data_IF_608136650593
#
_entry.id   IF_608136650593
#
_cell.length_a   1.000
_cell.length_b   1.000
_cell.length_c   1.000
_cell.angle_alpha   90.00
_cell.angle_beta   90.00
_cell.angle_gamma   90.00
#
_symmetry.space_group_name_H-M   'P 1'
#
loop_
_entity.id
_entity.type
_entity.pdbx_description
1 polymer ?
#
# COMPACT_ATOMS: atom_id res chain seq x y z
N UNK A 1 10.15 11.52 17.39
CA UNK A 1 8.89 11.97 16.69
C UNK A 1 8.08 12.46 17.37
N UNK A 2 8.15 13.83 17.82
CA UNK A 2 6.47 14.35 18.49
C UNK A 2 5.80 14.22 17.37
N UNK A 3 5.03 13.46 17.68
CA UNK A 3 3.46 13.25 16.78
C UNK A 3 2.14 14.19 17.19
N UNK A 4 1.84 15.06 16.59
CA UNK A 4 1.10 15.88 16.58
C UNK A 4 -0.44 15.41 16.43
N UNK A 5 -1.10 15.34 17.38
CA UNK A 5 -2.60 14.84 17.97
C UNK A 5 -3.25 15.47 17.84
N UNK A 6 -4.40 16.05 17.76
CA UNK A 6 -5.76 16.97 17.57
C UNK A 6 -6.66 16.58 18.43
N UNK A 7 -7.33 17.63 18.83
CA UNK A 7 -8.14 17.50 19.76
C UNK A 7 -9.19 16.34 19.52
N UNK A 8 -10.05 15.35 20.07
CA UNK A 8 -11.13 14.71 19.74
C UNK A 8 -12.20 15.49 19.09
N UNK A 9 -12.70 16.41 18.97
CA UNK A 9 -13.90 17.49 18.31
C UNK A 9 -13.17 17.87 17.57
N UNK A 10 -12.02 18.19 16.64
CA UNK A 10 -11.03 17.65 15.52
C UNK A 10 -11.04 16.64 14.79
N UNK A 11 -10.86 15.61 15.72
CA UNK A 11 -10.62 14.39 15.01
C UNK A 11 -11.81 13.72 14.33
N UNK A 12 -13.39 14.27 15.04
CA UNK A 12 -14.23 13.66 14.96
C UNK A 12 -15.08 14.47 13.33
N UNK A 13 -14.61 15.40 13.37
CA UNK A 13 -14.32 16.84 12.19
C UNK A 13 -14.18 16.20 11.18
N UNK A 14 -12.73 15.75 10.92
CA UNK A 14 -11.62 15.05 10.02
C UNK A 14 -12.66 13.19 9.77
N UNK A 15 -13.01 12.67 10.60
CA UNK A 15 -13.70 11.53 10.27
C UNK A 15 -15.10 11.48 9.77
N UNK A 16 -15.80 13.02 10.19
CA UNK A 16 -17.17 13.20 9.24
C UNK A 16 -16.85 13.42 8.02
N UNK A 17 -16.08 14.74 8.00
CA UNK A 17 -15.23 14.94 6.48
C UNK A 17 -14.95 13.75 5.19
N UNK A 18 -14.46 12.89 5.63
CA UNK A 18 -13.90 11.55 4.94
C UNK A 18 -15.04 10.43 4.74
N UNK A 19 -15.85 10.34 6.04
CA UNK A 19 -17.24 9.66 5.83
C UNK A 19 -18.23 10.38 4.73
N UNK A 20 -18.53 11.76 5.18
CA UNK A 20 -19.35 12.18 3.87
C UNK A 20 -18.87 12.03 2.42
N UNK A 21 -17.77 12.58 2.57
CA UNK A 21 -17.00 12.29 0.91
C UNK A 21 -16.98 10.72 0.48
N UNK A 22 -17.13 9.61 1.24
CA UNK A 22 -17.16 8.70 0.81
C UNK A 22 -18.40 7.75 0.24
N UNK A 23 -19.40 8.44 1.12
CA UNK A 23 -21.18 8.15 0.82
C UNK A 23 -21.36 8.45 -0.20
N UNK A 24 -20.82 10.02 -0.19
CA UNK A 24 -21.31 10.53 -1.82
C UNK A 24 -20.60 10.15 -3.26
N UNK A 25 -19.58 9.45 -3.17
CA UNK A 25 -18.22 9.06 -4.09
C UNK A 25 -17.84 7.75 -4.87
N UNK A 26 -18.44 7.21 -3.06
CA UNK A 26 -17.97 6.07 -3.43
C UNK A 26 -19.13 4.78 -2.79
N UNK A 27 -19.68 5.11 -3.32
CA UNK A 27 -21.34 3.84 -3.13
C UNK A 27 -20.88 2.99 -3.91
N UNK A 28 -21.86 1.92 -3.38
CA UNK A 28 -21.58 0.07 -4.02
C UNK A 28 -21.56 0.27 -5.60
N UNK A 29 -22.01 1.27 -6.30
CA UNK A 29 -21.88 1.00 -7.52
C UNK A 29 -20.29 1.51 -7.78
N UNK A 30 -20.21 2.38 -7.46
CA UNK A 30 -18.86 3.11 -7.49
C UNK A 30 -17.44 1.86 -7.08
N UNK A 31 -17.77 1.14 -6.29
CA UNK A 31 -17.01 0.55 -6.06
C UNK A 31 -16.79 -0.96 -7.03
N UNK A 32 -17.71 -1.34 -7.22
CA UNK A 32 -18.35 -2.10 -8.71
C UNK A 32 -17.41 -1.98 -9.68
N UNK A 33 -17.79 -0.63 -10.29
CA UNK A 33 -17.70 0.07 -11.29
C UNK A 33 -15.64 0.07 -11.54
N UNK A 34 -15.44 0.66 -10.61
CA UNK A 34 -14.08 0.82 -10.08
C UNK A 34 -13.39 -0.62 -10.43
N UNK A 35 -13.93 -1.99 -9.75
CA UNK A 35 -13.33 -3.02 -9.81
C UNK A 35 -13.45 -4.02 -10.98
N UNK A 36 -14.13 -3.41 -11.56
CA UNK A 36 -14.50 -3.82 -13.16
C UNK A 36 -13.18 -3.37 -14.20
N UNK A 37 -13.01 -2.00 -14.12
CA UNK A 37 -12.25 -1.46 -14.91
C UNK A 37 -10.50 -1.58 -14.73
N UNK A 38 -9.83 -1.51 -15.67
CA UNK A 38 -8.57 -2.05 -15.72
C UNK A 38 -7.26 -1.09 -14.90
N UNK A 39 -8.07 0.82 -14.81
CA UNK A 39 -7.45 1.61 -14.06
C UNK A 39 -7.16 1.55 -13.00
N UNK A 40 -7.47 0.41 -12.35
CA UNK A 40 -7.01 0.18 -10.53
C UNK A 40 -7.45 0.96 -9.31
N UNK A 41 -7.80 2.03 -9.80
CA UNK A 41 -8.55 3.12 -8.42
C UNK A 41 -9.06 4.41 -9.71
N UNK A 42 -10.59 4.74 -8.87
CA UNK A 42 -10.60 6.30 -9.10
C UNK A 42 -10.12 7.19 -8.80
N UNK A 43 -9.50 7.94 -10.05
CA UNK A 43 -8.19 8.57 -9.64
C UNK A 43 -9.40 10.37 -9.05
N UNK A 44 -10.25 10.60 -9.82
CA UNK A 44 -10.96 11.83 -9.26
C UNK A 44 -11.19 11.88 -8.10
N UNK A 45 -11.79 10.43 -7.17
CA UNK A 45 -12.14 10.44 -5.52
C UNK A 45 -10.58 10.59 -5.02
N UNK A 46 -9.56 10.05 -5.47
CA UNK A 46 -8.22 9.98 -4.73
C UNK A 46 -7.89 11.44 -4.71
N UNK A 47 -8.13 12.01 -5.84
CA UNK A 47 -7.71 13.91 -5.40
C UNK A 47 -8.53 14.58 -4.85
N UNK A 48 -9.62 14.23 -4.37
CA UNK A 48 -10.77 14.15 -3.43
C UNK A 48 -9.69 14.40 -1.88
N UNK A 49 -9.69 12.96 -1.87
CA UNK A 49 -9.24 12.44 -0.23
C UNK A 49 -7.96 13.13 -0.46
N UNK A 50 -6.80 13.50 -1.69
CA UNK A 50 -5.63 14.48 -1.24
C UNK A 50 -6.27 15.97 -1.13
N UNK A 51 -7.13 16.13 -1.85
CA UNK A 51 -7.29 17.55 -1.72
C UNK A 51 -7.77 17.90 0.11
N UNK A 52 -8.29 16.70 0.77
CA UNK A 52 -8.64 16.85 1.94
C UNK A 52 -7.54 16.14 3.22
N UNK A 53 -6.71 15.95 2.61
CA UNK A 53 -4.94 15.87 3.42
C UNK A 53 -4.83 14.51 3.91
N UNK A 54 -6.21 13.61 2.91
CA UNK A 54 -6.29 11.64 3.40
C UNK A 54 -4.60 11.52 3.22
N UNK A 55 -4.36 11.57 2.16
CA UNK A 55 -3.11 11.16 1.76
C UNK A 55 -1.59 11.34 1.82
N UNK A 56 -1.67 12.27 2.36
CA UNK A 56 -0.62 13.29 2.90
C UNK A 56 -0.75 13.35 4.90
N UNK A 57 -1.57 12.40 5.30
CA UNK A 57 -2.05 12.19 6.86
C UNK A 57 -0.84 12.50 7.75
N UNK A 58 0.27 11.04 7.50
CA UNK A 58 0.75 10.73 8.22
C UNK A 58 2.48 11.85 7.80
N UNK A 59 2.60 12.55 6.62
CA UNK A 59 3.30 12.66 5.97
C UNK A 59 3.30 14.48 6.84
N UNK A 60 5.05 13.84 7.20
CA UNK A 60 5.46 16.05 8.39
C UNK A 60 5.07 16.75 7.08
N UNK A 61 4.37 17.72 7.82
CA UNK A 61 4.40 19.34 7.66
C UNK A 61 5.43 19.94 6.69
N UNK A 62 6.74 19.39 6.46
CA UNK A 62 7.68 20.14 6.03
C UNK A 62 7.72 19.91 4.45
N UNK A 63 7.34 18.57 4.52
CA UNK A 63 7.11 18.24 2.87
C UNK A 63 5.64 17.85 2.55
N UNK A 64 4.45 18.88 3.26
CA UNK A 64 3.53 19.51 2.42
C UNK A 64 2.56 18.37 3.17
N UNK A 65 2.48 17.55 4.02
CA UNK A 65 1.63 16.60 4.58
C UNK A 65 0.76 17.17 6.01
N UNK A 66 0.43 16.35 7.00
CA UNK A 66 -0.27 17.19 7.75
C UNK A 66 0.41 17.09 9.09
N UNK A 67 0.75 15.87 8.95
CA UNK A 67 1.73 15.32 10.34
C UNK A 67 0.95 14.97 11.48
N UNK A 68 0.20 14.36 11.08
CA UNK A 68 -0.75 13.77 12.31
C UNK A 68 -0.55 12.09 12.40
N UNK A 69 -1.06 11.48 13.46
CA UNK A 69 -0.51 10.25 14.12
C UNK A 69 -1.71 9.24 14.21
N UNK A 70 -1.12 8.20 14.65
CA UNK A 70 -2.17 6.96 14.87
C UNK A 70 -3.17 7.06 15.13
N UNK A 71 -4.06 7.71 16.26
CA UNK A 71 -5.14 7.94 16.52
C UNK A 71 -6.03 8.71 15.46
N UNK A 72 -5.45 9.51 14.30
CA UNK A 72 -6.20 10.19 13.28
C UNK A 72 -5.92 9.19 11.66
N UNK A 73 -4.66 8.34 11.81
CA UNK A 73 -4.66 7.19 10.82
C UNK A 73 -6.27 6.76 10.85
N UNK A 74 -6.28 5.97 12.30
CA UNK A 74 -7.35 4.81 13.09
C UNK A 74 -8.57 5.41 12.54
N UNK A 75 -9.09 6.78 12.70
CA UNK A 75 -10.45 7.47 12.24
C UNK A 75 -10.82 7.55 10.63
N UNK A 76 -9.31 7.87 9.58
CA UNK A 76 -9.66 7.60 8.49
C UNK A 76 -9.90 6.42 7.97
N UNK A 77 -8.95 5.26 8.57
CA UNK A 77 -9.13 3.84 8.15
C UNK A 77 -10.73 3.28 8.63
N UNK A 78 -11.35 3.54 9.53
CA UNK A 78 -12.60 3.15 9.93
C UNK A 78 -13.05 3.50 8.70
N UNK A 79 -13.11 4.76 8.30
CA UNK A 79 -14.24 5.04 7.19
C UNK A 79 -13.74 4.37 5.34
N UNK A 80 -12.54 4.62 5.72
CA UNK A 80 -11.94 4.08 3.92
C UNK A 80 -12.14 2.60 4.40
N UNK A 81 -12.04 1.84 5.52
CA UNK A 81 -12.94 0.35 4.87
C UNK A 81 -14.23 0.21 5.31
N UNK A 82 -14.82 0.99 6.14
CA UNK A 82 -16.29 1.23 5.87
C UNK A 82 -16.91 1.23 4.48
N UNK A 83 -16.49 1.87 3.77
CA UNK A 83 -16.86 2.33 2.36
C UNK A 83 -16.24 1.17 1.18
N UNK A 84 -15.81 0.53 1.54
CA UNK A 84 -14.62 -0.44 0.89
C UNK A 84 -13.81 0.01 0.05
N UNK A 85 -13.21 1.20 0.10
CA UNK A 85 -11.99 1.86 -0.61
C UNK A 85 -11.46 1.21 -1.65
N UNK A 86 -12.06 1.17 -3.16
CA UNK A 86 -10.83 0.29 -3.86
C UNK A 86 -10.21 1.52 -4.63
N UNK A 87 -8.84 1.91 -3.71
CA UNK A 87 -7.89 3.02 -3.81
C UNK A 87 -6.51 2.60 -2.85
N UNK A 88 -5.27 2.98 -3.39
CA UNK A 88 -4.00 2.65 -3.17
C UNK A 88 -3.81 3.47 -1.31
N UNK A 89 -4.71 3.15 -0.64
CA UNK A 89 -4.43 4.28 0.37
C UNK A 89 -3.90 3.52 1.63
N UNK A 90 -3.98 1.82 2.12
CA UNK A 90 -3.16 1.50 2.78
C UNK A 90 -1.85 1.38 1.89
N UNK A 91 -1.74 0.90 0.55
CA UNK A 91 -0.22 0.97 -0.09
C UNK A 91 0.46 1.95 0.22
N UNK A 92 0.02 3.01 -0.11
CA UNK A 92 0.89 4.46 -0.36
C UNK A 92 0.21 5.39 0.73
N UNK A 93 -0.21 5.81 1.12
CA UNK A 93 -0.64 6.60 2.03
C UNK A 93 -0.09 6.52 3.09
N UNK A 94 -0.41 5.24 3.86
CA UNK A 94 0.17 4.32 5.04
C UNK A 94 1.62 3.61 4.86
N UNK A 95 1.71 2.74 3.84
CA UNK A 95 2.84 1.54 3.99
C UNK A 95 3.93 2.32 3.16
N UNK A 96 3.75 3.15 2.95
CA UNK A 96 5.14 3.20 1.90
C UNK A 96 5.49 5.05 2.44
N UNK A 97 4.47 5.86 3.07
CA UNK A 97 4.89 6.93 3.72
C UNK A 97 5.75 6.61 4.99
N UNK A 98 4.69 5.47 6.10
CA UNK A 98 5.76 4.79 7.06
C UNK A 98 6.73 4.25 6.84
N UNK A 99 7.34 3.40 5.86
CA UNK A 99 8.78 3.30 5.15
C UNK A 99 9.50 3.78 5.21
N UNK A 100 9.09 5.42 4.48
CA UNK A 100 9.74 6.59 3.79
C UNK A 100 10.59 6.72 5.18
N UNK A 101 9.25 7.12 5.91
CA UNK A 101 9.87 8.47 7.11
C UNK A 101 11.09 7.73 8.09
N UNK A 102 10.43 6.05 8.35
CA UNK A 102 11.33 5.31 9.20
C UNK A 102 12.51 5.17 8.84
N UNK A 103 12.85 5.00 7.27
CA UNK A 103 14.19 4.25 6.66
C UNK A 103 14.79 4.99 5.46
N UNK A 104 14.21 6.21 4.97
CA UNK A 104 14.59 7.06 4.51
C UNK A 104 15.70 8.06 4.40
N UNK A 105 16.68 8.35 3.68
CA UNK A 105 17.65 9.51 4.09
C UNK A 105 16.86 11.13 4.02
N UNK A 106 17.28 12.20 4.76
CA UNK A 106 16.37 13.27 4.35
C UNK A 106 15.85 13.65 2.60
N UNK A 107 17.47 13.09 1.98
CA UNK A 107 17.32 13.44 0.36
C UNK A 107 15.80 12.40 -0.29
N UNK A 108 15.42 11.37 0.46
CA UNK A 108 14.47 10.31 -0.39
C UNK A 108 13.17 10.69 0.48
N UNK A 109 13.47 11.41 1.82
CA UNK A 109 12.11 12.18 2.01
C UNK A 109 11.64 13.56 1.31
N UNK A 110 12.53 14.57 1.27
CA UNK A 110 12.26 15.27 0.16
C UNK A 110 11.97 15.29 -0.80
N UNK A 111 12.47 14.20 -1.63
CA UNK A 111 12.16 13.90 -3.13
C UNK A 111 10.60 12.63 -3.18
N UNK A 112 10.36 12.55 -1.94
CA UNK A 112 9.34 11.35 -2.47
C UNK A 112 8.22 11.32 -1.96
N UNK A 113 8.43 12.26 -0.94
CA UNK A 113 6.73 12.47 0.49
C UNK A 113 6.34 13.70 0.02
N UNK A 114 6.17 14.98 -1.01
CA UNK A 114 5.74 15.45 -1.39
C UNK A 114 4.41 15.02 -2.45
N UNK A 115 5.26 14.22 -3.58
CA UNK A 115 4.56 13.54 -4.12
C UNK A 115 3.39 12.29 -3.27
N UNK A 116 3.63 11.88 -2.32
CA UNK A 116 2.50 11.04 -1.88
C UNK A 116 1.92 11.80 -1.23
N UNK A 117 1.63 13.00 -0.33
CA UNK A 117 1.20 13.48 0.45
C UNK A 117 -0.01 14.58 -0.57
N UNK A 118 0.28 14.69 -2.01
CA UNK A 118 -0.61 15.51 -2.68
C UNK A 118 -1.23 14.71 -3.47
N UNK A 119 -0.96 13.21 -3.47
CA UNK A 119 -1.47 12.08 -4.17
C UNK A 119 -1.40 12.37 -5.78
N UNK A 120 -0.39 12.54 -5.91
CA UNK A 120 0.17 12.79 -7.92
C UNK A 120 0.73 11.47 -7.78
N UNK A 121 1.86 10.86 -7.40
CA UNK A 121 2.58 9.78 -6.75
C UNK A 121 1.70 9.06 -5.96
N UNK A 122 2.09 7.55 -6.59
CA UNK A 122 1.32 6.44 -6.25
C UNK A 122 2.52 5.30 -5.08
N UNK A 123 3.11 5.43 -4.05
CA UNK A 123 3.82 4.28 -3.51
C UNK A 123 3.11 2.78 -3.11
N UNK A 124 3.90 2.05 -3.19
CA UNK A 124 3.58 1.14 -2.43
C UNK A 124 5.32 0.31 -2.06
N UNK A 125 5.02 -1.06 -0.78
CA UNK A 125 6.08 -1.66 -0.53
C UNK A 125 5.91 -3.14 -0.78
N UNK A 126 7.21 -3.69 -1.16
CA UNK A 126 7.71 -5.27 -1.92
C UNK A 126 8.46 -5.62 -0.21
N UNK A 127 7.26 -6.37 -0.18
CA UNK A 127 8.17 -6.93 1.39
C UNK A 127 8.27 -8.35 1.65
N UNK A 128 7.35 -8.99 0.66
CA UNK A 128 6.94 -10.45 0.72
C UNK A 128 7.49 -11.00 -0.42
N UNK A 129 8.18 -12.39 -0.12
CA UNK A 129 8.66 -13.44 -1.21
C UNK A 129 7.40 -14.33 -1.59
N UNK A 130 7.44 -15.54 -2.10
CA UNK A 130 6.56 -16.52 -2.44
C UNK A 130 5.39 -16.93 -1.59
N UNK A 131 6.21 -17.06 -0.30
CA UNK A 131 5.30 -17.42 0.85
C UNK A 131 4.32 -16.49 1.56
N UNK A 132 4.50 -15.46 1.10
CA UNK A 132 3.72 -13.90 1.86
C UNK A 132 4.13 -13.83 3.02
N UNK A 133 4.96 -14.34 3.68
CA UNK A 133 5.21 -13.73 4.95
C UNK A 133 6.11 -12.29 5.32
N UNK A 134 5.47 -12.10 6.27
CA UNK A 134 5.97 -10.39 6.46
C UNK A 134 7.10 -10.63 7.52
N UNK A 135 7.97 -11.36 7.25
CA UNK A 135 9.10 -11.58 8.24
C UNK A 135 10.75 -11.13 7.38
N UNK A 136 11.93 -10.81 7.61
CA UNK A 136 12.94 -10.64 7.01
C UNK A 136 13.59 -12.15 5.89
N UNK A 137 13.64 -13.14 6.60
CA UNK A 137 13.40 -14.20 5.74
C UNK A 137 12.38 -14.65 4.93
N UNK A 138 11.71 -14.27 5.04
CA UNK A 138 10.62 -14.19 4.14
C UNK A 138 10.72 -13.07 2.72
N UNK A 139 11.92 -12.16 2.62
CA UNK A 139 12.24 -11.35 1.56
C UNK A 139 13.09 -11.79 0.64
N UNK A 140 12.13 -12.46 -0.97
CA UNK A 140 13.04 -13.10 -2.16
C UNK A 140 13.84 -12.45 -2.80
N UNK A 141 13.80 -11.26 -2.77
CA UNK A 141 14.70 -10.19 -3.61
C UNK A 141 15.90 -9.80 -2.49
N UNK A 142 17.29 -9.91 -3.89
CA UNK A 142 18.95 -9.57 -3.59
C UNK A 142 19.06 -8.24 -4.33
N UNK A 143 19.42 -7.81 -2.88
CA UNK A 143 20.71 -6.72 -3.78
C UNK A 143 22.05 -7.11 -4.30
N UNK A 144 22.28 -6.78 -5.29
CA UNK A 144 23.68 -7.28 -5.69
C UNK A 144 24.97 -6.13 -5.04
N UNK A 145 26.26 -6.33 -5.09
CA UNK A 145 26.58 -5.65 -5.27
C UNK A 145 27.12 -4.24 -6.06
N UNK A 146 26.93 -4.73 -7.51
CA UNK A 146 26.88 -3.77 -8.55
C UNK A 146 25.18 -2.88 -8.38
N UNK A 147 24.57 -3.01 -7.11
CA UNK A 147 23.44 -1.92 -6.87
C UNK A 147 22.10 -2.59 -7.64
N UNK A 148 22.33 -3.49 -8.62
CA UNK A 148 20.71 -4.11 -9.18
C UNK A 148 20.29 -4.76 -8.20
N UNK A 149 19.03 -5.18 -8.40
CA UNK A 149 17.76 -6.03 -7.67
C UNK A 149 17.51 -7.06 -8.42
N UNK A 150 17.43 -8.32 -7.78
CA UNK A 150 17.43 -9.57 -8.27
C UNK A 150 16.46 -10.30 -7.25
N UNK A 151 15.26 -11.16 -7.89
CA UNK A 151 14.58 -11.71 -7.00
C UNK A 151 12.88 -11.88 -7.58
N UNK A 152 11.78 -11.62 -6.57
CA UNK A 152 10.65 -11.61 -6.87
C UNK A 152 10.58 -11.28 -5.85
N UNK A 153 8.99 -10.21 -5.75
CA UNK A 153 8.29 -9.78 -4.36
C UNK A 153 6.81 -10.58 -4.85
N UNK A 154 5.99 -10.90 -4.10
CA UNK A 154 4.78 -10.95 -4.48
C UNK A 154 3.74 -10.54 -3.20
N UNK A 155 2.46 -10.83 -3.46
CA UNK A 155 1.49 -9.81 -2.49
C UNK A 155 1.62 -8.34 -2.51
N UNK A 156 2.16 -7.76 -3.67
CA UNK A 156 2.37 -6.08 -3.73
C UNK A 156 1.28 -5.51 -3.90
N UNK A 157 0.56 -4.59 -2.68
CA UNK A 157 -0.21 -4.13 -2.73
C UNK A 157 -0.10 -2.92 -3.57
N UNK A 158 -1.53 -2.84 -4.76
CA UNK A 158 -1.35 -2.16 -5.81
C UNK A 158 -0.25 -1.48 -6.57
N UNK A 159 0.45 -2.43 -6.44
CA UNK A 159 2.11 -2.73 -7.40
C UNK A 159 1.69 -2.36 -8.88
N UNK A 160 0.14 -2.50 -9.65
CA UNK A 160 0.24 -1.97 -10.88
C UNK A 160 -0.20 -1.27 -11.40
N UNK A 161 -0.57 0.30 -10.01
CA UNK A 161 -0.39 1.27 -9.98
C UNK A 161 0.61 2.36 -9.76
N UNK A 162 1.71 1.94 -8.67
CA UNK A 162 2.78 2.88 -8.01
C UNK A 162 3.67 3.35 -9.33
N UNK A 163 3.85 4.65 -9.06
CA UNK A 163 5.34 5.31 -9.53
C UNK A 163 6.26 5.28 -8.66
N UNK A 164 6.21 4.38 -7.47
CA UNK A 164 7.30 4.18 -6.26
C UNK A 164 7.48 3.22 -5.85
N UNK A 165 8.30 2.15 -6.15
CA UNK A 165 7.90 0.86 -5.43
C UNK A 165 9.26 0.48 -4.37
N UNK A 166 9.18 0.62 -2.78
CA UNK A 166 10.14 0.59 -1.77
C UNK A 166 10.09 -1.18 -1.66
N UNK A 167 11.29 -1.28 -2.60
CA UNK A 167 11.96 -3.12 -2.04
C UNK A 167 12.63 -3.68 -1.28
N UNK A 168 12.03 -4.21 -0.12
CA UNK A 168 13.26 -4.76 0.36
C UNK A 168 13.52 -5.66 -0.57
N UNK A 169 15.24 -5.85 0.56
CA UNK A 169 15.92 -6.98 -0.27
C UNK A 169 17.30 -7.30 0.80
N UNK A 170 17.40 -8.53 0.76
CA UNK A 170 18.68 -8.83 1.30
C UNK A 170 19.78 -8.26 0.58
N UNK A 171 21.03 -8.20 1.45
CA UNK A 171 22.10 -8.19 0.45
C UNK A 171 23.36 -8.91 0.19
N UNK A 172 23.04 -9.19 -0.61
CA UNK A 172 24.40 -10.28 -1.15
C UNK A 172 26.02 -9.87 0.10
N UNK A 173 26.03 -10.74 0.98
CA UNK A 173 26.86 -10.63 2.20
C UNK A 173 28.32 -11.08 0.93
N UNK A 174 29.06 -9.97 0.69
CA UNK A 174 30.20 -10.17 0.21
C UNK A 174 30.81 -10.10 1.07
N UNK A 175 31.84 -11.18 2.09
CA UNK A 175 32.56 -11.29 3.30
C UNK A 175 33.46 -10.40 3.11
N UNK A 176 33.71 -8.91 3.31
CA UNK A 176 34.87 -8.02 3.54
C UNK A 176 34.75 -8.29 4.87
N UNK A 177 36.03 -8.80 5.53
CA UNK A 177 36.35 -8.51 6.84
C UNK A 177 36.77 -7.61 7.13
N UNK A 178 36.12 -7.00 8.29
CA UNK A 178 36.63 -6.36 9.23
C UNK A 178 36.10 -6.21 10.51
N UNK A 179 36.87 -6.71 11.66
CA UNK A 179 36.32 -7.47 13.29
C UNK A 179 35.80 -5.88 13.99
N UNK A 180 34.87 -6.24 14.58
CA UNK A 180 34.87 -6.24 16.19
C UNK A 180 33.33 -7.03 16.29
N UNK A 181 33.41 -8.02 17.45
CA UNK A 181 32.28 -8.92 18.16
C UNK A 181 31.24 -7.70 18.79
N UNK A 182 30.01 -8.23 18.05
CA UNK A 182 29.13 -7.42 18.04
C UNK A 182 28.41 -8.28 19.69
N UNK A 183 28.23 -7.32 21.13
CA UNK A 183 27.12 -8.21 21.91
C UNK A 183 26.09 -8.83 21.82
N UNK A 184 25.56 -9.47 22.20
CA UNK A 184 24.66 -9.88 21.81
C UNK A 184 22.92 -9.39 22.35
N UNK A 185 22.36 -8.61 21.56
CA UNK A 185 21.15 -7.74 22.04
C UNK A 185 21.28 -6.75 21.37
N UNK A 186 21.91 -6.20 20.32
CA UNK A 186 21.71 -5.37 19.01
C UNK A 186 20.12 -5.63 17.82
N UNK A 187 19.55 -4.80 17.48
CA UNK A 187 18.53 -5.16 16.15
C UNK A 187 19.36 -5.42 15.16
N UNK A 188 19.29 -6.32 14.07
CA UNK A 188 19.84 -6.23 12.79
C UNK A 188 19.33 -5.28 12.06
N UNK A 189 20.23 -4.76 11.28
CA UNK A 189 19.75 -3.22 10.60
C UNK A 189 19.45 -4.11 9.15
N UNK A 190 18.30 -3.94 8.91
CA UNK A 190 17.95 -3.79 7.37
C UNK A 190 18.16 -2.49 6.89
N UNK A 191 19.78 -2.33 6.15
CA UNK A 191 19.51 -1.15 5.54
C UNK A 191 20.01 -1.11 4.06
N UNK A 192 18.79 -1.48 3.29
CA UNK A 192 18.98 -0.47 1.83
C UNK A 192 17.76 -0.99 0.75
N UNK A 193 16.83 0.51 1.23
CA UNK A 193 15.85 0.38 0.46
C UNK A 193 16.25 1.16 -0.87
N UNK A 194 16.73 0.48 -1.84
CA UNK A 194 17.17 1.26 -3.01
C UNK A 194 15.87 2.33 -3.73
N UNK A 195 16.23 3.05 -4.06
CA UNK A 195 15.15 4.18 -4.39
C UNK A 195 15.10 4.74 -6.27
N UNK A 196 16.30 3.80 -6.73
CA UNK A 196 16.41 4.16 -8.15
C UNK A 196 15.50 3.47 -8.97
N UNK A 197 14.79 3.48 -9.79
CA UNK A 197 14.12 3.53 -10.87
C UNK A 197 15.11 2.51 -12.01
N UNK A 198 14.89 1.07 -11.27
CA UNK A 198 15.51 0.33 -11.79
C UNK A 198 14.09 -0.17 -12.80
N UNK A 199 14.00 -1.09 -13.64
CA UNK A 199 13.03 -1.30 -14.49
C UNK A 199 13.14 -3.24 -14.31
N UNK A 200 12.45 -3.17 -13.04
CA UNK A 200 11.84 -4.06 -12.65
C UNK A 200 11.25 -4.49 -14.00
N UNK A 201 11.28 -5.69 -14.87
CA UNK A 201 10.93 -6.53 -15.65
C UNK A 201 10.08 -7.38 -14.73
N UNK A 202 8.47 -6.69 -14.36
CA UNK A 202 7.58 -7.78 -13.63
C UNK A 202 7.27 -8.68 -14.65
N UNK A 203 7.24 -9.29 -14.84
CA UNK A 203 7.05 -10.65 -15.77
C UNK A 203 5.21 -10.85 -15.27
N UNK A 204 4.49 -9.75 -16.20
CA UNK A 204 3.28 -9.85 -16.03
C UNK A 204 2.60 -11.68 -16.11
N UNK A 205 2.29 -12.05 -15.15
CA UNK A 205 1.61 -13.61 -15.23
C UNK A 205 0.90 -13.17 -16.59
N UNK A 206 0.10 -13.91 -17.60
CA UNK A 206 -0.63 -13.92 -18.52
C UNK A 206 -1.82 -13.87 -17.43
N UNK A 207 -3.36 -12.74 -17.37
CA UNK A 207 -3.96 -13.25 -17.22
C UNK A 207 -4.81 -14.43 -17.39
N UNK A 208 -4.80 -15.26 -16.96
CA UNK A 208 -5.90 -16.43 -17.29
C UNK A 208 -6.96 -15.80 -17.89
N UNK A 209 -7.96 -15.99 -19.56
CA UNK A 209 -9.23 -15.60 -19.72
C UNK A 209 -10.30 -16.23 -18.22
N UNK A 210 -11.05 -15.87 -17.33
CA UNK A 210 -12.02 -16.16 -17.18
C UNK A 210 -12.81 -17.23 -17.86
N UNK A 211 -12.84 -18.79 -17.90
CA UNK A 211 -13.60 -19.42 -18.93
C UNK A 211 -14.67 -19.12 -18.05
N UNK A 212 -15.54 -18.68 -18.63
CA UNK A 212 -17.44 -18.47 -19.01
C UNK A 212 -17.71 -19.56 -18.06
N UNK A 213 -18.23 -19.32 -16.83
CA UNK A 213 -18.84 -20.69 -16.54
C UNK A 213 -20.28 -20.77 -17.53
N UNK A 214 -20.10 -22.12 -17.71
CA UNK A 214 -21.06 -22.64 -18.56
C UNK A 214 -22.55 -22.77 -18.08
N UNK A 215 -24.05 -22.14 -18.35
CA UNK A 215 -25.07 -22.31 -18.08
C UNK A 215 -25.28 -23.11 -17.16
N UNK A 216 -25.56 -23.63 -15.58
CA UNK A 216 -26.11 -24.39 -15.07
C UNK A 216 -27.35 -24.77 -15.68
N UNK A 217 -27.47 -25.91 -16.95
CA UNK A 217 -28.46 -26.55 -16.95
C UNK A 217 -29.79 -26.32 -15.58
N UNK A 218 -31.07 -25.98 -16.23
CA UNK A 218 -31.85 -25.73 -15.06
C UNK A 218 -32.27 -27.15 -14.44
N UNK A 219 -32.47 -26.36 -13.19
CA UNK A 219 -33.25 -27.69 -12.14
C UNK A 219 -34.40 -27.91 -12.56
N UNK A 220 -35.17 -29.08 -13.11
CA UNK A 220 -36.24 -29.20 -12.97
C UNK A 220 -37.22 -29.33 -11.68
N UNK A 221 -38.29 -28.72 -11.85
CA UNK A 221 -39.23 -28.97 -10.45
C UNK A 221 -39.58 -30.36 -10.00
N UNK A 222 -39.64 -30.46 -8.87
CA UNK A 222 -39.62 -31.23 -7.78
C UNK A 222 -41.61 -31.40 -8.11
N UNK A 223 -42.09 -32.24 -8.25
CA UNK A 223 -43.42 -32.95 -8.61
C UNK A 223 -43.66 -33.14 -7.06
N UNK A 224 -44.45 -32.54 -6.06
CA UNK A 224 -45.26 -32.63 -4.72
C UNK A 224 -46.16 -33.72 -5.30
N UNK A 225 -45.84 -35.19 -4.78
CA UNK A 225 -46.52 -36.17 -4.76
C UNK A 225 -47.40 -36.06 -3.40
N UNK A 226 -48.59 -35.77 -3.41
CA UNK A 226 -49.58 -35.75 -2.21
C UNK A 226 -50.02 -37.45 -2.30
N UNK A 227 -49.66 -37.91 -1.05
CA UNK A 227 -50.96 -39.25 -1.55
C UNK A 227 -51.87 -39.36 0.02
N UNK A 228 -52.85 -39.47 -0.08
CA UNK A 228 -53.39 -39.90 1.21
C UNK A 228 -53.91 -40.78 2.05
#
# INVERSE_FOLDING_TARGET
>A
MDVMTISLAERAELQAAVRDLLTDECTEQDVRRVMAGDDGFDRELWAKLAAQGVTGLLVESEFGGVGLGAPELEAVAEETGAALLPAPFLASAVLAVAAIQAAGTPQDKQRLLPGLADGTAIGTVALTGRRGTWTPDGVDVVANADGTLSGSAHYVLGGQVADVILVAARTAVSACSRSEPTPPGSPERLQQFSTRRYGCRCSRSPRRPRSASAPRAGRRPRRHSTSR
#
